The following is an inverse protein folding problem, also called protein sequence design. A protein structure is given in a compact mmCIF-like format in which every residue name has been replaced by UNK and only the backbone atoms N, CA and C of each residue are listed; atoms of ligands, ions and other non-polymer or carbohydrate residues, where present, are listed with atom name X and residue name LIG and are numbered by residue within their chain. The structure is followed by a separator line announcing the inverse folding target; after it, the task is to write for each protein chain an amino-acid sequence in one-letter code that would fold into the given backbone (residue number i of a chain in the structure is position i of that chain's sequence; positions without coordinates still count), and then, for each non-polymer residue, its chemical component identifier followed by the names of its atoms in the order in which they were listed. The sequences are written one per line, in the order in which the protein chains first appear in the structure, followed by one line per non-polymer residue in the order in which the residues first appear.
data_IF_310646515636
#
_entry.id   IF_310646515636
#
_cell.length_a   1.000
_cell.length_b   1.000
_cell.length_c   1.000
_cell.angle_alpha   90.00
_cell.angle_beta   90.00
_cell.angle_gamma   90.00
#
_symmetry.space_group_name_H-M   'P 1'
#
loop_
_entity.id
_entity.type
_entity.pdbx_description
1 polymer ?
#
# COMPACT_ATOMS: atom_id res chain seq x y z
N UNK A 1 23.35 -39.66 6.38
CA UNK A 1 25.09 -39.09 5.71
C UNK A 1 24.42 -38.11 4.90
N UNK A 2 24.53 -36.89 5.58
CA UNK A 2 23.97 -35.61 4.75
C UNK A 2 25.78 -35.08 4.41
N UNK A 3 26.23 -35.12 2.60
CA UNK A 3 27.39 -34.54 2.91
C UNK A 3 27.25 -33.48 2.38
N UNK A 4 27.96 -32.24 3.14
CA UNK A 4 27.85 -30.73 2.46
C UNK A 4 28.66 -30.52 1.30
N UNK A 5 28.10 -29.62 0.23
CA UNK A 5 28.62 -28.74 -0.48
C UNK A 5 27.57 -27.57 -1.03
N UNK A 6 28.64 -27.08 -0.90
CA UNK A 6 28.16 -25.12 -1.30
C UNK A 6 27.28 -24.81 -2.81
N UNK A 7 26.12 -23.85 -2.55
CA UNK A 7 25.38 -23.04 -3.61
C UNK A 7 23.90 -22.99 -3.29
N UNK A 8 23.54 -21.73 -3.20
CA UNK A 8 21.99 -21.31 -2.72
C UNK A 8 21.71 -22.10 -3.76
N UNK A 9 20.35 -23.32 -3.86
CA UNK A 9 19.97 -24.22 -4.71
C UNK A 9 18.87 -22.64 -5.06
N UNK A 10 18.58 -22.34 -6.38
CA UNK A 10 17.47 -21.15 -6.86
C UNK A 10 16.23 -22.19 -6.42
N UNK A 11 15.29 -21.22 -5.82
CA UNK A 11 14.00 -21.77 -5.49
C UNK A 11 13.04 -22.45 -6.71
N UNK A 12 13.76 -21.81 -8.05
CA UNK A 12 13.64 -22.81 -9.44
C UNK A 12 14.13 -24.49 -9.41
N UNK A 13 15.35 -24.78 -8.52
CA UNK A 13 15.51 -25.91 -8.30
C UNK A 13 15.05 -26.99 -7.21
N UNK A 14 14.43 -26.18 -6.32
CA UNK A 14 13.94 -27.31 -5.05
C UNK A 14 12.67 -27.26 -5.42
N UNK A 15 11.37 -26.50 -6.07
CA UNK A 15 10.39 -26.50 -6.35
C UNK A 15 10.21 -28.13 -7.49
N UNK A 16 11.81 -28.24 -8.62
CA UNK A 16 12.00 -29.04 -9.19
C UNK A 16 12.11 -30.45 -8.39
N UNK A 17 13.27 -30.60 -7.75
CA UNK A 17 13.68 -31.27 -6.67
C UNK A 17 11.77 -32.17 -6.24
N UNK A 18 11.45 -31.07 -5.43
CA UNK A 18 10.30 -31.72 -4.81
C UNK A 18 9.03 -32.63 -5.83
N UNK A 19 8.81 -31.66 -7.12
CA UNK A 19 8.12 -32.30 -7.84
C UNK A 19 8.41 -33.71 -8.53
N UNK A 20 9.99 -33.96 -8.47
CA UNK A 20 10.23 -35.45 -8.84
C UNK A 20 10.69 -36.47 -7.36
N UNK A 21 10.09 -36.14 -6.27
CA UNK A 21 10.31 -36.73 -5.56
C UNK A 21 9.44 -37.90 -5.18
N UNK A 22 9.89 -38.93 -4.97
CA UNK A 22 8.68 -39.90 -4.71
C UNK A 22 7.70 -40.14 -3.50
N UNK A 23 8.47 -39.18 -2.43
CA UNK A 23 7.31 -39.11 -1.28
C UNK A 23 6.53 -37.66 -1.55
N UNK A 24 6.98 -36.90 -1.99
CA UNK A 24 6.41 -35.19 -2.08
C UNK A 24 5.78 -35.38 -3.45
N UNK A 25 6.24 -35.81 -4.91
CA UNK A 25 5.58 -35.74 -6.01
C UNK A 25 4.28 -36.06 -5.79
N UNK A 26 3.80 -37.14 -5.42
CA UNK A 26 2.19 -37.94 -5.96
C UNK A 26 1.43 -36.59 -4.74
N UNK A 27 1.84 -35.93 -4.01
CA UNK A 27 0.89 -35.06 -3.20
C UNK A 27 0.65 -33.79 -4.00
N UNK A 28 1.37 -33.19 -4.98
CA UNK A 28 0.50 -32.38 -6.33
C UNK A 28 0.17 -33.04 -7.19
N UNK A 29 -1.59 -32.39 -6.69
CA UNK A 29 -2.44 -32.84 -7.57
C UNK A 29 -2.77 -32.04 -8.95
N UNK A 30 -2.02 -30.65 -8.97
CA UNK A 30 -2.06 -29.10 -9.84
C UNK A 30 -0.76 -28.76 -10.31
N UNK A 31 0.03 -28.62 -11.11
CA UNK A 31 0.62 -27.72 -12.31
C UNK A 31 0.46 -26.69 -12.75
N UNK A 32 0.14 -25.72 -12.42
CA UNK A 32 -0.29 -24.29 -13.32
C UNK A 32 0.92 -23.24 -12.71
N UNK A 33 1.89 -22.64 -14.32
CA UNK A 33 2.84 -21.51 -14.38
C UNK A 33 1.86 -20.61 -15.38
N UNK A 34 1.71 -19.48 -14.28
CA UNK A 34 1.15 -17.99 -14.77
C UNK A 34 2.60 -17.78 -15.26
N UNK A 35 2.16 -17.02 -16.32
CA UNK A 35 3.38 -15.89 -17.24
C UNK A 35 3.44 -15.00 -16.82
N UNK A 36 4.83 -14.28 -16.43
CA UNK A 36 5.33 -12.81 -15.84
C UNK A 36 4.35 -11.80 -16.60
N UNK A 37 4.52 -10.48 -15.88
CA UNK A 37 3.69 -9.31 -16.61
C UNK A 37 4.51 -8.11 -16.08
N UNK A 38 4.69 -7.77 -16.92
CA UNK A 38 5.55 -6.12 -17.26
C UNK A 38 4.50 -5.10 -16.75
N UNK A 39 5.44 -4.55 -16.01
CA UNK A 39 4.64 -2.80 -15.63
C UNK A 39 3.98 -2.32 -16.32
N UNK A 40 2.89 -1.94 -16.49
CA UNK A 40 1.99 -0.88 -16.86
C UNK A 40 1.91 0.41 -16.21
N UNK A 41 3.07 0.99 -16.87
CA UNK A 41 3.02 2.35 -16.18
C UNK A 41 2.69 3.29 -16.85
N UNK A 42 2.08 4.64 -15.87
CA UNK A 42 1.63 6.17 -16.32
C UNK A 42 3.01 7.15 -15.59
N UNK A 43 2.98 8.27 -16.32
CA UNK A 43 3.59 9.68 -15.18
C UNK A 43 2.82 9.96 -14.57
N UNK A 44 3.37 10.47 -13.10
CA UNK A 44 2.92 11.33 -12.05
C UNK A 44 2.33 12.39 -13.04
N UNK A 45 1.25 12.66 -12.23
CA UNK A 45 0.57 13.35 -12.79
C UNK A 45 1.14 15.03 -12.31
N UNK A 46 0.84 16.34 -13.20
CA UNK A 46 1.06 17.16 -13.46
C UNK A 46 0.84 18.19 -12.38
N UNK A 47 -0.81 18.17 -11.78
CA UNK A 47 -1.37 18.91 -10.72
C UNK A 47 -0.61 18.20 -9.14
N UNK A 48 -0.14 17.80 -9.19
CA UNK A 48 0.27 16.63 -8.15
C UNK A 48 1.18 18.12 -7.24
N UNK A 49 0.80 17.91 -5.76
CA UNK A 49 1.63 19.17 -4.85
C UNK A 49 2.99 18.70 -5.23
N UNK A 50 4.44 19.79 -5.23
CA UNK A 50 5.41 19.37 -5.27
C UNK A 50 6.37 18.50 -4.26
N UNK A 51 5.85 18.76 -3.25
CA UNK A 51 5.97 17.85 -2.21
C UNK A 51 5.74 16.60 -2.19
N UNK A 52 4.51 16.20 -2.55
CA UNK A 52 4.21 14.69 -2.68
C UNK A 52 4.70 14.17 -3.84
N UNK A 53 5.31 14.94 -5.47
CA UNK A 53 6.25 14.57 -6.01
C UNK A 53 7.49 14.01 -5.24
N UNK A 54 8.00 14.72 -4.88
CA UNK A 54 9.30 14.96 -4.11
C UNK A 54 8.97 13.37 -3.42
N UNK A 55 8.35 12.91 -2.21
CA UNK A 55 8.42 12.14 -1.65
C UNK A 55 8.31 10.58 -2.32
N UNK A 56 6.92 10.81 -3.13
CA UNK A 56 6.96 9.70 -4.21
C UNK A 56 8.65 9.60 -4.86
N UNK A 57 9.16 10.91 -4.71
CA UNK A 57 10.83 10.38 -5.98
C UNK A 57 11.59 10.13 -4.98
N UNK A 58 11.61 10.10 -3.27
CA UNK A 58 12.52 9.22 -2.29
C UNK A 58 12.35 8.23 -2.19
N UNK A 59 11.15 7.69 -2.26
CA UNK A 59 10.48 6.18 -2.18
C UNK A 59 10.96 5.92 -3.56
N UNK A 60 11.28 5.86 -4.53
CA UNK A 60 12.23 5.29 -5.95
C UNK A 60 10.37 5.00 -6.70
N UNK A 61 9.41 5.94 -6.41
CA UNK A 61 8.49 5.72 -7.37
C UNK A 61 8.76 7.22 -8.17
N UNK A 62 9.01 6.74 -9.70
CA UNK A 62 9.14 7.77 -11.13
C UNK A 62 8.15 8.10 -11.72
N UNK A 63 7.22 6.68 -11.80
CA UNK A 63 5.76 6.40 -12.56
C UNK A 63 4.81 5.89 -12.02
N UNK A 64 3.66 5.30 -11.84
CA UNK A 64 2.72 5.01 -10.87
C UNK A 64 2.36 3.95 -11.93
N UNK A 65 1.73 2.55 -11.50
CA UNK A 65 1.19 1.78 -12.18
C UNK A 65 -0.38 2.45 -12.70
N UNK A 66 -0.82 1.65 -14.05
CA UNK A 66 -1.98 2.57 -14.00
C UNK A 66 -3.60 2.06 -13.81
N UNK A 67 -3.83 1.46 -13.11
CA UNK A 67 -4.47 1.38 -11.61
C UNK A 67 -4.45 2.75 -10.68
N UNK A 68 -3.39 2.77 -10.26
CA UNK A 68 -2.97 3.89 -9.52
C UNK A 68 -3.37 4.98 -9.72
N UNK A 69 -2.68 5.58 -11.54
CA UNK A 69 -3.09 6.46 -12.09
C UNK A 69 -4.66 7.03 -12.12
N UNK A 70 -5.28 5.63 -13.22
CA UNK A 70 -6.68 6.35 -13.05
C UNK A 70 -7.74 6.35 -11.87
N UNK A 71 -7.07 5.88 -10.96
CA UNK A 71 -7.80 6.16 -9.19
C UNK A 71 -7.77 7.39 -8.61
N UNK A 72 -6.22 7.89 -9.24
CA UNK A 72 -6.11 8.88 -8.39
C UNK A 72 -6.66 10.23 -9.30
N UNK A 73 -6.95 10.03 -10.61
CA UNK A 73 -7.33 10.89 -11.20
C UNK A 73 -8.85 10.74 -11.20
N UNK A 74 -9.60 9.76 -11.43
CA UNK A 74 -10.92 9.46 -10.98
C UNK A 74 -11.53 10.46 -9.53
N UNK A 75 -10.60 9.88 -8.27
CA UNK A 75 -10.58 10.61 -7.05
C UNK A 75 -10.48 11.93 -7.57
N UNK A 76 -9.54 12.60 -8.28
CA UNK A 76 -9.17 13.98 -8.46
C UNK A 76 -10.87 14.84 -9.08
N UNK A 77 -11.30 14.00 -9.68
CA UNK A 77 -12.77 14.29 -10.56
C UNK A 77 -13.81 14.05 -9.07
N UNK A 78 -13.87 13.57 -8.30
CA UNK A 78 -14.65 13.80 -7.26
C UNK A 78 -15.75 12.49 -7.29
N UNK A 79 -15.03 11.13 -8.45
CA UNK A 79 -16.06 10.18 -8.48
C UNK A 79 -15.54 9.12 -7.70
N UNK A 80 -16.58 8.42 -7.21
CA UNK A 80 -16.33 7.04 -6.08
C UNK A 80 -15.49 5.84 -7.08
N UNK A 81 -14.33 5.18 -6.33
CA UNK A 81 -13.82 4.41 -6.92
C UNK A 81 -13.63 2.85 -6.16
N UNK A 82 -13.78 1.96 -7.09
CA UNK A 82 -13.59 0.35 -6.17
C UNK A 82 -12.35 0.28 -7.36
N UNK A 83 -11.24 -0.17 -6.83
CA UNK A 83 -10.18 -1.15 -7.11
C UNK A 83 -9.69 -1.91 -6.83
N UNK A 84 -9.65 -2.93 -7.67
CA UNK A 84 -10.07 -4.71 -7.58
C UNK A 84 -8.37 -4.57 -8.30
N UNK A 85 -7.47 -5.43 -7.56
CA UNK A 85 -6.36 -5.32 -7.50
C UNK A 85 -6.05 -6.40 -6.64
N UNK A 86 -4.49 -7.29 -7.20
CA UNK A 86 -4.21 -8.23 -6.23
C UNK A 86 -3.38 -7.47 -5.29
N UNK A 87 -3.18 -8.47 -3.69
CA UNK A 87 -2.32 -7.84 -2.59
C UNK A 87 -0.85 -7.44 -3.15
N UNK A 88 -0.21 -6.48 -2.41
CA UNK A 88 1.20 -6.12 -3.00
C UNK A 88 1.14 -5.09 -4.05
N UNK A 89 0.14 -4.95 -4.68
CA UNK A 89 0.10 -4.10 -6.51
C UNK A 89 0.17 -2.76 -6.20
N UNK A 90 0.45 -2.37 -4.78
CA UNK A 90 0.66 -0.86 -4.61
C UNK A 90 -0.76 0.21 -4.42
N UNK A 91 -1.64 -0.97 -3.94
CA UNK A 91 -3.01 -0.21 -3.74
C UNK A 91 -3.11 0.85 -2.54
N UNK A 92 -2.31 1.18 -1.69
CA UNK A 92 -2.12 1.84 -0.60
C UNK A 92 -1.94 3.26 -1.63
N UNK A 93 -1.33 3.78 -2.05
CA UNK A 93 -1.41 4.81 -2.99
C UNK A 93 -2.32 5.29 -4.09
N UNK A 94 -3.28 4.66 -4.25
CA UNK A 94 -4.62 4.87 -4.74
C UNK A 94 -5.59 5.78 -4.17
N UNK A 95 -5.49 5.87 -2.85
CA UNK A 95 -6.11 6.47 -1.48
C UNK A 95 -5.88 7.74 -1.17
N UNK A 96 -4.10 7.18 -0.83
CA UNK A 96 -3.36 8.27 0.09
C UNK A 96 -2.88 9.29 -1.01
N UNK A 97 -2.75 8.91 -2.03
CA UNK A 97 -2.18 10.31 -2.83
C UNK A 97 -3.54 11.29 -3.17
N UNK A 98 -4.78 11.06 -3.53
CA UNK A 98 -5.84 12.03 -3.59
C UNK A 98 -6.34 12.59 -2.19
N UNK A 99 -5.91 11.90 -1.07
CA UNK A 99 -6.34 12.42 -0.32
C UNK A 99 -5.45 13.74 0.62
N UNK A 100 -3.98 13.28 0.49
CA UNK A 100 -3.28 14.01 0.60
C UNK A 100 -2.83 14.91 0.37
N UNK A 101 -3.28 15.19 -1.29
CA UNK A 101 -3.28 16.11 -2.42
C UNK A 101 -4.65 16.94 -1.74
N UNK A 102 -5.88 16.64 -0.91
CA UNK A 102 -7.04 17.31 -0.75
C UNK A 102 -6.42 18.01 0.38
N UNK A 103 -5.71 17.45 1.26
CA UNK A 103 -5.23 18.32 2.44
C UNK A 103 -4.54 19.73 2.29
N UNK A 104 -3.79 19.15 1.17
CA UNK A 104 -2.49 20.08 0.69
C UNK A 104 -3.15 21.46 0.35
N UNK A 105 -4.60 21.30 -0.49
CA UNK A 105 -4.90 22.46 -1.39
C UNK A 105 -6.23 22.79 -0.46
N UNK A 106 -6.79 22.28 0.52
CA UNK A 106 -7.07 22.63 1.75
C UNK A 106 -6.80 22.08 3.11
N UNK A 107 -6.75 23.05 3.98
CA UNK A 107 -5.59 22.40 5.00
C UNK A 107 -7.14 21.85 6.22
N UNK A 108 -8.34 22.21 6.17
CA UNK A 108 -9.90 21.84 6.19
C UNK A 108 -10.61 20.57 6.01
N UNK A 109 -9.31 19.96 5.05
CA UNK A 109 -9.72 18.45 4.65
C UNK A 109 -9.82 17.77 5.72
N UNK A 110 -10.66 16.26 5.63
CA UNK A 110 -11.05 15.55 6.27
C UNK A 110 -11.15 14.15 5.65
N UNK A 111 -9.96 12.77 6.53
CA UNK A 111 -10.38 11.86 5.48
C UNK A 111 -10.91 11.06 6.83
N UNK A 112 -11.79 9.71 6.58
CA UNK A 112 -12.22 8.75 7.72
C UNK A 112 -10.89 7.48 6.45
N UNK A 113 -10.49 6.48 6.96
CA UNK A 113 -10.28 5.16 6.51
C UNK A 113 -10.97 3.96 7.68
N UNK A 114 -11.12 3.11 6.74
CA UNK A 114 -12.07 2.12 7.46
C UNK A 114 -11.96 0.85 7.48
N UNK A 115 -10.84 0.06 8.39
CA UNK A 115 -10.44 -1.12 7.92
C UNK A 115 -10.74 -2.77 8.69
N UNK A 116 -10.78 -3.60 8.20
CA UNK A 116 -11.65 -4.48 8.73
C UNK A 116 -11.62 -4.96 10.23
N UNK A 117 -10.05 -4.36 10.48
CA UNK A 117 -9.18 -5.43 11.90
C UNK A 117 -8.34 -4.00 12.45
N UNK A 118 -8.25 -4.20 13.35
CA UNK A 118 -7.50 -3.33 14.38
C UNK A 118 -5.78 -3.39 13.82
N UNK A 119 -5.74 -4.64 13.56
CA UNK A 119 -4.37 -5.05 13.17
C UNK A 119 -4.15 -4.51 11.62
N UNK A 120 -4.82 -4.19 11.10
CA UNK A 120 -4.88 -3.94 9.57
C UNK A 120 -4.45 -2.38 10.12
N UNK A 121 -5.60 -1.57 10.73
CA UNK A 121 -6.06 -0.13 11.03
C UNK A 121 -4.07 -0.05 11.87
N UNK A 122 -3.60 -0.34 12.52
CA UNK A 122 -2.21 -0.06 13.07
C UNK A 122 -1.28 0.03 11.87
N UNK A 123 -1.15 -1.16 11.24
CA UNK A 123 -0.26 -1.43 10.07
C UNK A 123 -0.51 -0.52 8.76
N UNK A 124 -1.32 -0.03 8.83
CA UNK A 124 -1.71 1.72 7.64
C UNK A 124 -1.12 2.53 8.70
N UNK A 125 -1.96 2.57 9.60
CA UNK A 125 -1.73 3.77 10.22
C UNK A 125 -0.07 4.43 10.34
N UNK A 126 0.65 3.17 10.41
CA UNK A 126 2.38 2.97 10.20
C UNK A 126 2.62 3.35 9.37
N UNK A 127 2.23 2.79 7.91
CA UNK A 127 2.34 3.13 6.61
C UNK A 127 2.12 4.58 6.07
N UNK A 128 1.18 5.04 6.60
CA UNK A 128 0.29 6.55 6.37
C UNK A 128 1.51 7.35 6.69
N UNK A 129 1.55 7.19 8.08
CA UNK A 129 3.03 7.91 8.82
C UNK A 129 3.86 8.33 8.23
N UNK A 130 4.48 6.54 7.69
CA UNK A 130 5.86 6.97 7.26
C UNK A 130 6.08 7.59 5.77
N UNK A 131 4.91 7.62 5.23
CA UNK A 131 4.35 8.03 4.17
C UNK A 131 3.94 9.82 3.90
N UNK A 132 3.80 10.35 5.16
CA UNK A 132 3.68 11.69 5.37
C UNK A 132 4.97 12.31 6.02
N UNK A 133 5.86 11.35 6.38
CA UNK A 133 7.32 11.78 6.84
C UNK A 133 8.17 12.37 5.94
N UNK A 134 8.32 11.05 4.82
CA UNK A 134 9.02 11.10 3.54
C UNK A 134 8.56 12.12 2.17
N UNK A 135 7.39 12.45 2.69
CA UNK A 135 6.72 13.95 1.85
C UNK A 135 6.83 14.92 2.22
N UNK A 136 7.29 15.10 3.73
CA UNK A 136 7.44 16.25 4.33
C UNK A 136 6.42 17.24 4.48
N UNK A 137 5.00 16.31 4.62
CA UNK A 137 3.82 17.09 5.08
C UNK A 137 3.51 17.12 5.72
N UNK A 138 2.92 18.48 6.34
CA UNK A 138 1.86 18.08 8.19
C UNK A 138 0.86 18.25 7.79
N UNK A 139 0.36 16.49 8.16
CA UNK A 139 -0.79 15.78 8.04
C UNK A 139 -0.98 14.54 9.11
N UNK A 140 -1.89 15.59 10.29
CA UNK A 140 -2.43 15.04 11.61
C UNK A 140 -3.05 13.53 11.32
N UNK A 141 -2.12 12.04 11.00
CA UNK A 141 -3.32 11.10 10.94
C UNK A 141 -3.45 10.35 12.73
N UNK A 142 -4.40 9.79 12.69
CA UNK A 142 -4.41 9.39 14.50
C UNK A 142 -5.76 7.77 14.10
N UNK A 143 -5.36 6.83 15.01
CA UNK A 143 -6.75 5.87 14.91
C UNK A 143 -7.31 6.32 15.95
N UNK A 144 -8.31 5.70 15.57
CA UNK A 144 -9.57 6.20 16.86
C UNK A 144 -10.54 4.81 16.67
N UNK A 145 -9.70 3.99 18.02
CA UNK A 145 -10.64 2.71 18.08
C UNK A 145 -11.12 2.54 19.63
N UNK A 146 -11.34 1.23 19.94
CA UNK A 146 -11.72 1.44 21.56
C UNK A 146 -10.73 1.55 22.37
N UNK A 147 -8.97 1.40 22.10
CA UNK A 147 -7.95 1.60 22.71
C UNK A 147 -7.98 2.99 22.92
N UNK A 148 -8.66 4.17 21.94
CA UNK A 148 -7.87 5.33 22.20
C UNK A 148 -8.54 6.14 23.52
N UNK A 149 -7.71 6.66 23.99
CA UNK A 149 -7.59 7.24 25.26
C UNK A 149 -8.51 8.69 25.54
N UNK A 150 -9.50 8.83 26.26
CA UNK A 150 -10.54 9.56 26.34
C UNK A 150 -10.26 11.06 26.34
N UNK A 151 -9.35 11.38 26.85
CA UNK A 151 -8.96 12.30 26.23
C UNK A 151 -8.25 12.88 25.59
N UNK A 152 -7.61 11.85 24.71
CA UNK A 152 -7.16 11.65 23.54
C UNK A 152 -8.06 11.98 22.10
N UNK A 153 -9.33 11.40 22.44
CA UNK A 153 -10.75 11.04 21.75
C UNK A 153 -10.87 12.55 21.02
N UNK A 154 -11.27 13.48 22.00
CA UNK A 154 -11.56 15.44 21.74
C UNK A 154 -10.67 15.83 20.95
N UNK A 155 -9.32 15.78 21.31
CA UNK A 155 -7.85 16.07 20.50
C UNK A 155 -8.40 15.91 18.86
N UNK A 156 -8.52 14.11 18.99
CA UNK A 156 -8.27 13.98 17.27
C UNK A 156 -9.49 14.02 16.43
N UNK A 157 -10.40 13.93 17.25
CA UNK A 157 -11.99 14.93 16.99
C UNK A 157 -11.42 16.52 15.97
N UNK A 158 -10.83 17.11 16.35
CA UNK A 158 -10.42 18.39 15.89
C UNK A 158 -9.51 18.56 15.73
N UNK A 159 -8.86 17.50 15.55
CA UNK A 159 -7.34 18.16 14.77
C UNK A 159 -6.93 16.83 14.06
N UNK A 160 -7.38 15.90 13.68
CA UNK A 160 -7.10 14.63 13.14
C UNK A 160 -7.28 14.80 11.76
N UNK A 161 -6.55 14.98 10.62
CA UNK A 161 -7.16 15.57 9.24
C UNK A 161 -6.72 14.22 8.79
N UNK A 162 -6.63 12.57 9.11
CA UNK A 162 -6.80 11.08 8.95
C UNK A 162 -7.20 10.81 9.89
N UNK A 163 -8.22 9.55 9.91
CA UNK A 163 -8.71 9.45 11.10
C UNK A 163 -8.92 7.73 10.77
N UNK A 164 -8.52 6.70 11.10
CA UNK A 164 -8.63 5.29 10.80
C UNK A 164 -9.10 4.27 11.79
N UNK A 165 -9.96 3.67 11.42
CA UNK A 165 -10.54 3.11 12.50
C UNK A 165 -11.22 1.56 12.09
N UNK A 166 -12.01 0.81 12.65
CA UNK A 166 -12.28 -0.47 12.46
C UNK A 166 -14.03 -0.62 12.09
#
# INVERSE_FOLDING_TARGET
MFRGGGGMSHLSDLIKEWKASKDIGPCFTADETLPPREADLRPVPDWLDGRLKAGLAKLGIRQLYSHQAEAIEAARERRNVVVVTPTASGKTLTYNLPVLQAILDDPESRALYIFPTKALTQDQYAQVHQLIDDMDVEVATHPYDGDTPADARTAIRERGHIVLTK
#
